data_IF_808669780723
#
_entry.id   IF_808669780723
#
_cell.length_a   1.000
_cell.length_b   1.000
_cell.length_c   1.000
_cell.angle_alpha   90.00
_cell.angle_beta   90.00
_cell.angle_gamma   90.00
#
_symmetry.space_group_name_H-M   'P 1'
#
loop_
_entity.id
_entity.type
_entity.pdbx_description
1 polymer ?
#
# COMPACT_ATOMS: atom_id res chain seq x y z
N UNK A 1 -20.62 -15.46 0.53
CA UNK A 1 -19.65 -14.26 1.11
C UNK A 1 -18.61 -14.46 0.77
N UNK A 2 -18.16 -14.30 -0.77
CA UNK A 2 -16.77 -14.38 -1.43
C UNK A 2 -15.58 -13.87 -0.36
N UNK A 3 -14.98 -15.27 -0.04
CA UNK A 3 -13.52 -14.63 0.53
C UNK A 3 -12.52 -13.97 -0.59
N UNK A 4 -12.41 -12.68 -0.82
CA UNK A 4 -11.73 -12.08 -1.71
C UNK A 4 -10.14 -11.91 -1.34
N UNK A 5 -9.36 -12.83 -0.86
CA UNK A 5 -8.20 -13.54 -0.64
C UNK A 5 -7.73 -12.10 -1.87
N UNK A 6 -7.14 -11.17 -1.78
CA UNK A 6 -6.32 -10.73 -2.63
C UNK A 6 -4.54 -10.22 -2.29
N UNK A 7 -3.97 -11.07 -2.71
CA UNK A 7 -2.13 -10.48 -2.73
C UNK A 7 -1.70 -9.44 -3.72
N UNK A 8 -0.91 -8.67 -3.21
CA UNK A 8 -0.43 -7.39 -3.36
C UNK A 8 1.26 -7.65 -3.18
N UNK A 9 1.65 -7.47 -4.63
CA UNK A 9 3.49 -7.73 -4.54
C UNK A 9 4.00 -6.50 -4.16
N UNK A 10 4.63 -6.74 -2.85
CA UNK A 10 5.43 -5.36 -2.44
C UNK A 10 6.84 -5.54 -2.70
N UNK A 11 8.19 -4.54 -3.19
CA UNK A 11 9.32 -5.18 -3.00
C UNK A 11 10.12 -4.99 -1.73
N UNK A 12 9.48 -4.36 -0.89
CA UNK A 12 9.50 -4.91 0.94
C UNK A 12 9.75 -5.22 1.48
N UNK A 13 8.63 -5.93 1.47
CA UNK A 13 7.99 -7.34 2.27
C UNK A 13 7.71 -8.60 1.72
N UNK A 14 7.48 -8.46 0.31
CA UNK A 14 7.15 -9.62 -0.31
C UNK A 14 5.74 -9.67 -1.03
N UNK A 15 4.96 -10.60 -0.31
CA UNK A 15 3.53 -10.50 -0.41
C UNK A 15 2.45 -10.42 0.49
N UNK A 16 2.14 -8.90 0.41
CA UNK A 16 0.67 -8.61 1.47
C UNK A 16 -0.46 -9.02 1.25
N UNK A 17 -1.07 -9.97 2.02
CA UNK A 17 -2.57 -10.47 1.86
C UNK A 17 -3.15 -9.15 2.45
N UNK A 18 -4.42 -9.29 2.19
CA UNK A 18 -5.67 -8.54 2.57
C UNK A 18 -6.62 -9.23 3.79
N UNK A 19 -6.41 -8.46 4.76
CA UNK A 19 -7.10 -9.72 6.05
C UNK A 19 -8.33 -10.05 6.00
N UNK A 20 -8.97 -9.24 5.55
CA UNK A 20 -10.51 -8.85 5.58
C UNK A 20 -11.23 -8.12 4.58
N UNK A 21 -12.63 -8.29 4.22
CA UNK A 21 -13.17 -7.74 3.56
C UNK A 21 -13.58 -6.32 3.76
N UNK A 22 -13.64 -5.56 4.71
CA UNK A 22 -13.47 -4.02 4.61
C UNK A 22 -12.56 -3.89 4.64
N UNK A 23 -11.30 -3.93 5.38
CA UNK A 23 -9.95 -3.69 4.65
C UNK A 23 -9.46 -3.73 2.48
N UNK A 24 -10.32 -4.63 2.35
CA UNK A 24 -10.32 -4.94 0.62
C UNK A 24 -10.82 -3.86 -0.08
N UNK A 25 -12.25 -3.45 0.42
CA UNK A 25 -13.09 -2.78 0.51
C UNK A 25 -12.32 -0.92 0.28
N UNK A 26 -11.50 -0.73 1.62
CA UNK A 26 -11.10 0.55 1.88
C UNK A 26 -9.87 0.70 1.08
N UNK A 27 -8.81 -0.66 0.73
CA UNK A 27 -7.52 -0.24 -0.27
C UNK A 27 -8.63 -0.25 -1.95
N UNK A 28 -9.69 -0.35 -1.59
CA UNK A 28 -10.35 -0.31 -3.28
C UNK A 28 -11.16 1.29 -3.38
N UNK A 29 -11.54 1.74 -1.94
CA UNK A 29 -11.98 3.47 -1.71
C UNK A 29 -11.26 4.02 -2.69
N UNK A 30 -11.89 5.11 -3.92
CA UNK A 30 -11.23 6.01 -4.34
C UNK A 30 -10.10 7.10 -3.20
N UNK A 31 -10.76 7.70 -2.27
CA UNK A 31 -10.00 8.09 -1.12
C UNK A 31 -8.92 7.11 -0.91
N UNK A 32 -8.80 5.81 -0.65
CA UNK A 32 -7.49 5.66 -0.51
C UNK A 32 -6.62 5.20 -1.76
N UNK A 33 -7.34 4.79 -2.96
CA UNK A 33 -6.50 4.96 -4.28
C UNK A 33 -5.96 6.09 -4.83
N UNK A 34 -6.22 7.46 -4.24
CA UNK A 34 -5.45 8.64 -4.56
C UNK A 34 -4.33 8.85 -3.86
N UNK A 35 -3.76 7.91 -3.06
CA UNK A 35 -2.81 7.51 -2.34
C UNK A 35 -1.71 7.20 -3.51
N UNK A 36 -2.23 6.39 -4.30
CA UNK A 36 -1.18 6.43 -5.68
C UNK A 36 -0.08 7.48 -6.24
N UNK A 37 -1.03 8.52 -6.15
CA UNK A 37 -0.55 10.05 -7.06
C UNK A 37 0.11 11.18 -5.88
N UNK A 38 0.31 10.96 -4.78
CA UNK A 38 1.07 11.15 -3.44
C UNK A 38 2.41 10.27 -3.50
N UNK A 39 3.67 11.32 -3.95
CA UNK A 39 4.89 10.54 -3.40
C UNK A 39 5.42 10.64 -2.08
N UNK A 40 5.51 9.71 -1.25
CA UNK A 40 5.74 9.01 0.12
C UNK A 40 6.98 10.38 0.92
N UNK A 41 8.06 10.76 -0.28
CA UNK A 41 9.02 11.64 0.00
C UNK A 41 9.13 12.69 -0.97
N UNK A 42 7.97 13.34 -1.69
CA UNK A 42 7.91 14.67 -2.40
C UNK A 42 8.93 14.53 -3.26
N UNK A 43 9.69 15.72 -3.10
CA UNK A 43 11.00 16.45 -3.96
C UNK A 43 12.04 15.72 -3.89
N UNK A 44 11.85 14.48 -2.73
CA UNK A 44 13.68 13.98 -3.12
C UNK A 44 13.67 13.15 -3.79
N UNK A 45 12.72 12.60 -4.62
CA UNK A 45 13.57 11.91 -5.79
C UNK A 45 13.60 12.86 -7.00
N UNK A 46 14.42 14.34 -6.98
CA UNK A 46 15.31 15.50 -7.79
C UNK A 46 16.73 14.87 -6.72
N UNK A 47 16.86 14.32 -6.04
CA UNK A 47 18.31 14.10 -5.47
C UNK A 47 18.41 12.28 -5.88
N UNK A 48 17.55 11.60 -5.25
CA UNK A 48 18.17 10.28 -5.27
C UNK A 48 15.98 9.62 -6.39
N UNK A 49 16.75 9.31 -7.50
CA UNK A 49 15.74 9.10 -8.91
C UNK A 49 14.97 7.92 -7.73
N UNK A 50 15.35 6.73 -7.30
CA UNK A 50 14.93 5.86 -7.03
C UNK A 50 13.41 5.81 -5.70
N UNK A 51 13.64 6.84 -5.38
CA UNK A 51 12.77 7.84 -4.27
C UNK A 51 11.15 8.36 -5.19
N UNK A 52 10.54 7.13 -5.52
CA UNK A 52 9.20 7.36 -6.48
C UNK A 52 8.60 6.69 -5.72
N UNK A 53 8.37 5.88 -4.60
CA UNK A 53 7.08 5.29 -3.96
C UNK A 53 6.23 6.25 -3.24
N UNK A 54 4.86 5.53 -3.69
CA UNK A 54 3.85 6.67 -3.29
C UNK A 54 3.10 6.17 -1.92
N UNK A 55 2.68 7.13 -1.13
CA UNK A 55 1.85 7.08 -0.07
C UNK A 55 0.87 5.65 0.11
N UNK A 56 0.42 5.02 -1.02
CA UNK A 56 0.05 3.82 -1.01
C UNK A 56 0.50 3.14 -1.06
N UNK A 57 1.50 2.69 -1.24
CA UNK A 57 2.69 1.49 -0.83
C UNK A 57 3.04 1.89 0.33
N UNK A 58 3.22 3.03 1.48
CA UNK A 58 3.75 2.76 2.69
C UNK A 58 2.66 2.57 3.47
N UNK A 59 1.32 2.82 3.07
CA UNK A 59 0.29 2.87 4.10
C UNK A 59 0.02 1.21 3.45
N UNK A 60 0.44 0.44 2.95
CA UNK A 60 -0.31 -1.20 2.79
C UNK A 60 0.78 -1.81 3.54
N UNK A 61 2.28 -0.91 3.20
CA UNK A 61 3.08 -1.97 4.06
C UNK A 61 3.11 -1.86 5.95
N UNK A 62 2.68 -0.77 6.38
CA UNK A 62 2.12 -0.33 7.81
C UNK A 62 1.01 -1.05 8.12
N UNK A 63 0.04 -1.40 6.98
CA UNK A 63 -0.95 -1.75 7.67
C UNK A 63 -0.57 -3.79 7.88
N UNK A 64 0.73 -4.25 6.39
CA UNK A 64 0.99 -5.59 6.60
C UNK A 64 1.85 -5.55 8.25
N UNK A 65 2.39 -4.81 8.43
CA UNK A 65 3.39 -4.84 9.62
C UNK A 65 2.24 -4.86 10.81
N UNK A 66 1.86 -4.28 11.24
CA UNK A 66 0.53 -4.35 11.93
C UNK A 66 0.07 -5.62 12.55
N UNK A 67 -0.03 -6.37 11.38
CA UNK A 67 -1.03 -7.96 11.62
C UNK A 67 0.41 -8.60 11.48
N UNK A 68 1.44 -8.24 11.96
CA UNK A 68 2.77 -9.37 12.60
C UNK A 68 3.13 -8.97 13.71
N UNK A 69 2.55 -7.53 14.63
CA UNK A 69 3.13 -7.35 15.68
C UNK A 69 2.06 -8.57 17.19
#
# INVERSE_FOLDING_TARGET
MTNRRKIINDPVYGFISLPNDLIYDLVGHPWFQRLRNIRQLGLSSLVYPGAVHSRFQHSLGAMYLTGQA
#
